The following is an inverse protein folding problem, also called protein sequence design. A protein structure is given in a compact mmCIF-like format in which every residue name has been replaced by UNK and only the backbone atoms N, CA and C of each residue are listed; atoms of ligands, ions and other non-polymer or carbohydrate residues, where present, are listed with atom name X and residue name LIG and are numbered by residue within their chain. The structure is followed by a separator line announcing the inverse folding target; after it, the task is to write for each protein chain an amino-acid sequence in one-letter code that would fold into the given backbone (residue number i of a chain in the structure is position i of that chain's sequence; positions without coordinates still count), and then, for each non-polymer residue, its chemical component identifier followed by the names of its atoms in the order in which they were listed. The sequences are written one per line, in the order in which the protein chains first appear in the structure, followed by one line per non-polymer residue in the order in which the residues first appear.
data_IF_939217900474
#
_entry.id   IF_939217900474
#
_cell.length_a   1.000
_cell.length_b   1.000
_cell.length_c   1.000
_cell.angle_alpha   90.00
_cell.angle_beta   90.00
_cell.angle_gamma   90.00
#
_symmetry.space_group_name_H-M   'P 1'
#
loop_
_entity.id
_entity.type
_entity.pdbx_description
1 polymer ?
#
# COMPACT_ATOMS: atom_id res chain seq x y z
N UNK A 1 -19.88 61.92 23.03
CA UNK A 1 -20.39 60.97 22.29
C UNK A 1 -19.12 60.21 21.90
N UNK A 2 -18.38 59.91 23.17
CA UNK A 2 -16.84 58.98 23.00
C UNK A 2 -17.44 57.36 23.83
N UNK A 3 -18.22 57.60 24.46
CA UNK A 3 -18.16 56.43 25.73
C UNK A 3 -19.05 54.84 24.44
N UNK A 4 -19.94 55.46 23.86
CA UNK A 4 -20.53 54.71 23.02
C UNK A 4 -20.04 53.33 22.32
N UNK A 5 -19.20 54.30 21.47
CA UNK A 5 -17.86 53.68 20.29
C UNK A 5 -16.91 52.16 21.38
N UNK A 6 -16.65 52.75 22.75
CA UNK A 6 -15.84 52.03 23.32
C UNK A 6 -16.79 50.90 23.69
N UNK A 7 -17.92 51.20 23.84
CA UNK A 7 -18.61 49.54 24.56
C UNK A 7 -19.40 48.94 23.34
N UNK A 8 -19.21 49.19 22.24
CA UNK A 8 -19.73 48.59 20.95
C UNK A 8 -18.36 47.46 20.36
N UNK A 9 -17.10 47.86 20.43
CA UNK A 9 -16.02 47.62 20.44
C UNK A 9 -15.71 46.60 21.51
N UNK A 10 -16.12 46.77 22.77
CA UNK A 10 -16.06 45.74 24.03
C UNK A 10 -16.56 44.41 23.40
N UNK A 11 -18.41 44.82 22.99
CA UNK A 11 -19.03 43.94 23.40
C UNK A 11 -18.70 42.77 21.48
N UNK A 12 -18.20 43.55 20.61
CA UNK A 12 -17.83 42.86 19.57
C UNK A 12 -16.67 42.07 19.81
N UNK A 13 -15.68 42.70 20.70
CA UNK A 13 -14.46 41.47 20.91
C UNK A 13 -15.04 40.20 22.04
N UNK A 14 -15.78 40.12 22.90
CA UNK A 14 -16.00 39.54 23.46
C UNK A 14 -16.88 38.40 22.85
N UNK A 15 -17.49 38.71 21.71
CA UNK A 15 -18.59 38.12 20.83
C UNK A 15 -17.39 37.00 19.81
N UNK A 16 -16.89 37.95 19.43
CA UNK A 16 -15.29 37.05 18.45
C UNK A 16 -14.50 36.35 19.74
N UNK A 17 -13.90 36.54 20.68
CA UNK A 17 -13.56 35.90 21.39
C UNK A 17 -15.09 34.41 21.91
N UNK A 18 -15.61 34.32 21.83
CA UNK A 18 -16.35 33.25 22.15
C UNK A 18 -16.73 32.16 20.79
N UNK A 19 -16.79 33.14 19.75
CA UNK A 19 -16.39 32.55 18.69
C UNK A 19 -15.66 31.21 18.48
N UNK A 20 -14.09 32.58 18.60
CA UNK A 20 -12.74 31.52 18.64
C UNK A 20 -12.93 30.48 19.50
N UNK A 21 -13.36 30.90 20.62
CA UNK A 21 -13.51 29.76 21.55
C UNK A 21 -14.45 28.27 21.47
N UNK A 22 -15.36 28.75 20.92
CA UNK A 22 -16.16 27.63 20.43
C UNK A 22 -15.36 27.20 19.37
N UNK A 23 -14.72 27.75 18.28
CA UNK A 23 -13.84 27.36 16.90
C UNK A 23 -12.77 26.21 17.65
N UNK A 24 -12.26 26.37 18.74
CA UNK A 24 -11.20 25.97 19.64
C UNK A 24 -11.38 24.51 20.05
N UNK A 25 -12.57 24.85 20.81
CA UNK A 25 -13.54 23.68 21.07
C UNK A 25 -13.72 22.39 20.06
N UNK A 26 -14.11 23.37 19.26
CA UNK A 26 -14.82 22.08 18.42
C UNK A 26 -13.36 21.41 17.41
N UNK A 27 -12.56 22.23 17.10
CA UNK A 27 -11.18 21.56 16.30
C UNK A 27 -10.65 20.82 17.95
N UNK A 28 -10.50 21.01 19.35
CA UNK A 28 -9.96 20.29 19.83
C UNK A 28 -10.59 19.01 20.73
N UNK A 29 -12.14 19.22 20.24
CA UNK A 29 -12.80 18.16 20.43
C UNK A 29 -13.20 17.04 18.57
N UNK A 30 -12.69 17.60 17.12
CA UNK A 30 -12.23 16.97 16.35
C UNK A 30 -11.00 15.94 16.54
N UNK A 31 -9.89 16.76 17.08
CA UNK A 31 -8.82 16.15 17.87
C UNK A 31 -9.06 14.85 19.00
N UNK A 32 -9.86 15.16 20.08
CA UNK A 32 -10.05 14.38 21.05
C UNK A 32 -10.81 12.77 20.48
N UNK A 33 -11.67 13.38 19.39
CA UNK A 33 -12.12 12.07 18.70
C UNK A 33 -11.51 11.34 17.53
N UNK A 34 -10.75 12.38 17.21
CA UNK A 34 -9.38 12.01 16.53
C UNK A 34 -8.23 10.42 17.52
N UNK A 35 -8.35 10.77 18.91
CA UNK A 35 -7.33 10.20 20.09
C UNK A 35 -7.86 9.61 20.74
N UNK A 36 -9.35 8.88 20.49
CA UNK A 36 -9.84 7.85 21.29
C UNK A 36 -8.94 6.55 20.38
N UNK A 37 -9.16 5.43 21.59
CA UNK A 37 -8.33 4.55 20.81
C UNK A 37 -9.70 4.03 19.92
N UNK A 38 -8.99 3.99 18.54
CA UNK A 38 -10.18 3.22 17.38
C UNK A 38 -10.03 1.27 17.89
N UNK A 39 -10.81 1.19 18.88
CA UNK A 39 -10.75 -0.23 18.69
C UNK A 39 -10.49 -0.79 17.35
N UNK A 40 -9.62 -1.25 17.40
CA UNK A 40 -9.44 -2.18 16.02
C UNK A 40 -9.91 -3.55 16.26
N UNK A 41 -11.22 -3.26 15.50
CA UNK A 41 -12.03 -4.78 15.26
C UNK A 41 -10.61 -5.66 14.98
N UNK A 42 -10.38 -6.83 15.14
CA UNK A 42 -9.32 -7.70 15.02
C UNK A 42 -9.70 -8.14 13.60
N UNK A 43 -9.65 -7.21 12.66
CA UNK A 43 -9.30 -7.59 10.85
C UNK A 43 -8.36 -7.72 10.71
N UNK A 44 -8.21 -8.56 9.69
CA UNK A 44 -6.95 -8.46 8.89
C UNK A 44 -6.43 -8.09 7.53
N UNK A 45 -6.40 -6.60 7.26
CA UNK A 45 -6.37 -6.70 5.71
C UNK A 45 -5.28 -7.04 5.25
N UNK A 46 -4.65 -7.49 3.95
CA UNK A 46 -3.71 -8.16 3.28
C UNK A 46 -3.25 -6.92 2.58
N UNK A 47 -2.58 -6.31 2.88
CA UNK A 47 -1.72 -4.85 2.17
C UNK A 47 -0.15 -5.50 1.67
N UNK A 48 -0.24 -5.19 0.40
CA UNK A 48 1.27 -5.60 0.12
C UNK A 48 1.53 -3.94 -0.42
N UNK A 49 3.19 -3.84 0.26
CA UNK A 49 3.72 -2.64 -0.76
C UNK A 49 5.11 -3.40 -1.11
N UNK A 50 5.51 -3.17 -2.65
CA UNK A 50 6.00 -3.80 -3.77
C UNK A 50 7.27 -2.42 -3.93
N UNK A 51 8.76 -2.38 -3.43
CA UNK A 51 9.30 -1.93 -3.99
C UNK A 51 10.17 -2.50 -5.07
N UNK A 52 10.62 -2.01 -6.04
CA UNK A 52 11.50 -2.53 -6.99
C UNK A 52 12.20 -1.44 -7.21
N UNK A 53 13.61 -1.53 -7.18
CA UNK A 53 14.89 -1.42 -8.19
C UNK A 53 15.54 -2.20 -9.32
N UNK A 54 15.05 -1.40 -9.86
CA UNK A 54 15.59 -1.92 -11.33
C UNK A 54 17.03 -0.81 -11.20
N UNK A 55 18.17 -2.24 -12.13
CA UNK A 55 19.91 -1.68 -12.46
C UNK A 55 20.36 -1.18 -11.00
N UNK A 56 21.40 -1.49 -10.23
CA UNK A 56 22.28 -0.39 -9.67
C UNK A 56 22.95 0.62 -10.25
N UNK A 57 22.87 0.90 -11.38
CA UNK A 57 23.94 1.99 -11.78
C UNK A 57 23.12 3.15 -11.49
N UNK A 58 21.56 3.15 -11.52
CA UNK A 58 20.74 4.20 -10.79
C UNK A 58 21.01 4.54 -9.92
N UNK A 59 21.58 6.23 -9.49
CA UNK A 59 21.80 7.01 -8.70
C UNK A 59 20.64 7.39 -7.52
N UNK A 60 20.56 6.55 -6.89
CA UNK A 60 19.10 6.28 -6.34
C UNK A 60 19.55 7.36 -4.79
N UNK A 61 18.82 8.31 -4.12
CA UNK A 61 18.83 8.88 -3.14
C UNK A 61 17.71 7.95 -2.36
N UNK A 62 17.79 6.53 -1.44
CA UNK A 62 16.83 6.29 -1.01
C UNK A 62 16.04 7.05 0.78
N UNK A 63 16.87 8.51 0.85
CA UNK A 63 16.04 8.89 1.73
C UNK A 63 14.62 8.31 2.76
N UNK A 64 13.54 8.29 1.98
CA UNK A 64 12.40 7.95 2.11
C UNK A 64 11.92 6.34 1.96
N UNK A 65 12.72 5.49 1.75
CA UNK A 65 12.04 4.25 1.60
C UNK A 65 13.00 3.93 3.08
N UNK A 66 13.86 4.20 4.02
CA UNK A 66 14.46 4.16 5.14
C UNK A 66 13.27 4.47 6.16
N UNK A 67 12.75 6.11 6.00
CA UNK A 67 10.95 5.65 6.55
C UNK A 67 10.00 4.89 6.58
N UNK A 68 9.64 4.49 5.06
CA UNK A 68 8.87 3.30 4.87
C UNK A 68 9.08 2.43 5.33
N UNK A 69 9.95 1.42 5.74
CA UNK A 69 10.85 0.20 5.47
C UNK A 69 11.41 -0.30 6.67
N UNK A 70 11.86 0.52 7.86
CA UNK A 70 12.98 0.57 9.11
C UNK A 70 12.04 -0.94 9.74
N UNK A 71 12.32 -1.65 9.56
CA UNK A 71 12.02 -2.91 10.16
C UNK A 71 13.49 -3.44 9.44
N UNK A 72 14.26 -4.31 9.74
CA UNK A 72 15.14 -5.74 9.44
C UNK A 72 15.94 -5.37 8.37
N UNK A 73 17.36 -4.81 8.95
CA UNK A 73 18.83 -4.89 8.10
C UNK A 73 19.57 -5.76 8.99
N UNK A 74 19.53 -7.02 7.98
CA UNK A 74 20.51 -8.42 8.94
C UNK A 74 21.82 -8.42 8.38
N UNK A 75 22.25 -7.27 9.14
CA UNK A 75 23.50 -7.45 8.77
C UNK A 75 24.44 -9.43 9.76
N UNK A 76 25.14 -9.31 9.08
CA UNK A 76 25.45 -11.00 9.02
C UNK A 76 26.55 -11.21 10.00
N UNK A 77 27.65 -9.85 10.42
CA UNK A 77 28.37 -9.87 11.18
C UNK A 77 28.28 -8.38 12.23
N UNK A 78 27.23 -8.69 12.95
CA UNK A 78 27.68 -7.48 13.93
C UNK A 78 27.89 -7.76 15.02
N UNK A 79 28.72 -8.00 16.01
CA UNK A 79 29.17 -8.20 17.22
C UNK A 79 28.31 -6.70 18.03
N UNK A 80 26.97 -7.47 18.32
CA UNK A 80 26.11 -6.76 19.29
C UNK A 80 26.67 -6.36 20.66
N UNK A 81 26.96 -5.12 21.00
CA UNK A 81 27.08 -5.19 22.44
C UNK A 81 25.33 -5.01 23.31
N UNK A 82 26.04 -5.59 24.44
CA UNK A 82 24.86 -6.30 25.55
C UNK A 82 24.13 -4.91 26.07
N UNK A 83 25.06 -3.70 25.78
CA UNK A 83 24.16 -3.06 27.02
C UNK A 83 23.40 -2.15 25.71
N UNK A 84 23.00 -2.90 24.25
CA UNK A 84 21.97 -2.70 23.44
C UNK A 84 21.13 -3.39 23.68
N UNK A 85 20.95 -4.38 24.35
CA UNK A 85 19.80 -5.21 24.28
C UNK A 85 18.07 -4.33 24.53
N UNK A 86 17.80 -4.40 23.35
CA UNK A 86 16.33 -3.66 23.06
C UNK A 86 15.45 -4.32 23.95
N UNK A 87 14.37 -3.32 24.84
CA UNK A 87 13.16 -4.51 25.21
C UNK A 87 12.64 -5.62 24.99
N UNK A 88 12.84 -6.89 25.59
CA UNK A 88 12.26 -7.61 24.36
C UNK A 88 10.98 -7.78 24.02
N UNK A 89 10.78 -7.37 22.51
CA UNK A 89 9.49 -7.84 22.00
C UNK A 89 9.02 -9.26 21.97
N UNK A 90 8.02 -9.51 22.73
CA UNK A 90 7.42 -10.83 22.60
C UNK A 90 6.81 -11.25 21.50
N UNK A 91 7.07 -12.31 21.02
CA UNK A 91 6.48 -13.09 20.20
C UNK A 91 6.64 -12.88 18.40
N UNK A 92 7.24 -13.43 17.98
CA UNK A 92 7.83 -13.78 16.32
C UNK A 92 7.50 -12.99 15.63
N UNK A 93 8.50 -12.11 15.21
CA UNK A 93 8.10 -11.45 14.03
C UNK A 93 8.68 -12.79 12.86
N UNK A 94 7.76 -12.91 12.01
CA UNK A 94 7.86 -13.83 11.22
C UNK A 94 8.60 -13.58 10.29
N UNK A 95 10.48 -14.79 9.97
CA UNK A 95 11.32 -14.91 9.53
C UNK A 95 11.50 -14.19 8.46
N UNK A 96 10.22 -13.82 7.36
CA UNK A 96 9.95 -13.48 6.04
C UNK A 96 9.33 -12.22 6.08
N UNK A 97 9.58 -11.02 7.47
CA UNK A 97 8.51 -9.85 7.28
C UNK A 97 9.90 -8.63 6.44
N UNK A 98 9.52 -7.88 5.95
CA UNK A 98 10.65 -7.02 5.31
C UNK A 98 11.23 -7.25 5.34
N UNK A 99 11.50 -8.92 3.66
CA UNK A 99 12.68 -9.65 3.68
C UNK A 99 13.33 -8.43 2.23
N UNK A 100 14.41 -8.22 1.90
CA UNK A 100 14.91 -7.29 0.95
C UNK A 100 15.42 -8.60 -0.18
N UNK A 101 15.11 -9.04 -1.23
CA UNK A 101 15.40 -10.19 -1.95
C UNK A 101 16.47 -9.49 -3.11
N UNK A 102 17.58 -9.88 -3.53
CA UNK A 102 18.01 -9.41 -5.03
C UNK A 102 17.55 -10.71 -5.38
N UNK A 103 17.09 -10.76 -6.80
CA UNK A 103 16.47 -11.70 -7.77
C UNK A 103 16.30 -11.22 -9.25
N UNK A 104 16.67 -12.48 -9.94
CA UNK A 104 16.79 -11.95 -11.94
C UNK A 104 15.96 -12.39 -12.46
N UNK A 105 15.05 -11.46 -13.47
CA UNK A 105 13.99 -12.19 -14.23
C UNK A 105 14.32 -11.45 -15.60
N UNK A 106 13.89 -12.29 -16.71
CA UNK A 106 14.40 -11.60 -17.98
C UNK A 106 16.06 -11.20 -18.18
N UNK A 107 16.82 -11.89 -17.36
CA UNK A 107 18.23 -11.17 -17.64
C UNK A 107 18.65 -10.14 -16.86
N UNK A 108 17.91 -9.60 -16.14
CA UNK A 108 17.94 -8.60 -15.37
C UNK A 108 17.62 -8.73 -13.90
N UNK A 109 18.73 -7.95 -13.02
CA UNK A 109 18.66 -8.13 -11.88
C UNK A 109 18.12 -6.73 -11.35
N UNK A 110 16.95 -7.36 -10.03
CA UNK A 110 16.22 -6.42 -9.36
C UNK A 110 16.32 -6.80 -7.66
N UNK A 111 16.05 -5.47 -7.20
CA UNK A 111 15.76 -5.80 -5.64
C UNK A 111 14.84 -5.33 -5.65
N UNK A 112 14.00 -6.48 -4.81
CA UNK A 112 12.23 -6.89 -4.15
C UNK A 112 12.34 -6.06 -2.47
N UNK A 113 11.79 -5.19 -2.12
CA UNK A 113 11.26 -4.92 -0.77
C UNK A 113 10.00 -5.26 -0.29
N UNK A 114 9.30 -6.41 0.36
CA UNK A 114 8.38 -6.50 0.11
C UNK A 114 7.42 -5.85 1.80
N UNK A 115 6.65 -4.99 2.16
CA UNK A 115 6.10 -4.49 3.31
C UNK A 115 4.89 -4.34 3.41
N UNK A 116 4.82 -4.30 4.86
CA UNK A 116 3.20 -4.95 5.27
C UNK A 116 2.50 -5.95 5.16
N UNK A 117 2.86 -6.72 3.96
CA UNK A 117 2.33 -8.18 3.97
C UNK A 117 2.20 -9.21 5.59
N UNK A 118 1.11 -9.38 5.59
CA UNK A 118 0.80 -10.51 6.96
C UNK A 118 1.00 -11.71 6.54
N UNK A 119 1.80 -12.00 5.22
CA UNK A 119 1.74 -13.70 5.24
C UNK A 119 0.55 -14.61 5.63
N UNK A 120 -0.42 -14.02 5.12
CA UNK A 120 -1.93 -14.91 5.65
C UNK A 120 -2.00 -14.87 6.95
N UNK A 121 -1.24 -14.25 8.10
CA UNK A 121 -1.49 -14.55 9.34
C UNK A 121 -2.21 -13.34 9.79
N UNK A 122 -3.53 -13.84 10.22
CA UNK A 122 -4.34 -13.40 10.99
C UNK A 122 -3.69 -12.73 12.31
N UNK A 123 -3.94 -10.83 12.38
CA UNK A 123 -4.05 -10.89 13.79
C UNK A 123 -2.33 -9.71 13.68
N UNK A 124 -2.10 -9.31 11.84
CA UNK A 124 -0.78 -8.31 12.33
C UNK A 124 -1.46 -6.80 12.74
N UNK A 125 -1.00 -6.48 14.05
CA UNK A 125 -1.80 -5.33 14.33
C UNK A 125 -0.26 -4.30 14.07
N UNK A 126 -0.33 -3.10 13.09
CA UNK A 126 0.07 -1.91 12.73
C UNK A 126 0.63 -1.20 14.35
N UNK A 127 2.19 -0.75 14.77
CA UNK A 127 2.03 0.05 15.89
C UNK A 127 1.27 1.45 16.02
N UNK A 128 0.51 1.51 17.18
CA UNK A 128 -0.30 2.34 17.63
C UNK A 128 -0.17 3.74 16.96
N UNK A 129 0.91 4.35 16.94
CA UNK A 129 1.51 5.17 15.97
C UNK A 129 1.41 5.61 14.69
N UNK A 130 1.45 4.28 13.84
CA UNK A 130 1.61 4.41 12.29
C UNK A 130 0.30 4.27 11.91
N UNK A 131 -0.63 3.70 13.02
CA UNK A 131 -1.96 3.22 12.63
C UNK A 131 -2.64 5.11 12.54
N UNK A 132 -2.48 6.06 13.63
CA UNK A 132 -3.14 7.70 13.90
C UNK A 132 -2.50 8.40 12.67
N UNK A 133 -0.89 7.71 12.47
CA UNK A 133 -0.75 8.57 11.24
C UNK A 133 -1.52 8.33 9.32
N UNK A 134 -1.61 6.59 9.74
CA UNK A 134 -2.80 6.32 8.43
C UNK A 134 -3.59 6.57 8.02
N UNK A 135 -4.29 6.75 9.34
CA UNK A 135 -5.47 7.68 9.31
C UNK A 135 -5.69 8.50 8.77
N UNK A 136 -4.74 9.42 9.54
CA UNK A 136 -4.69 11.05 9.31
C UNK A 136 -4.48 10.97 7.55
N UNK A 137 -3.26 10.21 6.96
CA UNK A 137 -3.05 10.16 5.23
C UNK A 137 -4.52 10.02 4.51
N UNK A 138 -4.84 8.77 4.93
CA UNK A 138 -6.19 7.74 4.78
C UNK A 138 -7.21 9.21 3.87
N UNK A 139 -7.85 10.12 5.50
CA UNK A 139 -8.12 11.12 5.10
C UNK A 139 -8.37 12.40 4.27
N UNK A 140 -6.92 12.29 4.05
CA UNK A 140 -6.42 13.59 3.19
C UNK A 140 -6.59 13.28 2.18
N UNK A 141 -5.82 10.99 1.83
CA UNK A 141 -6.13 11.19 0.45
C UNK A 141 -7.67 11.73 -0.65
N UNK A 142 -8.45 10.45 0.58
CA UNK A 142 -9.92 10.89 0.00
C UNK A 142 -10.04 12.49 0.04
N UNK A 143 -9.79 13.37 0.51
CA UNK A 143 -10.01 14.88 0.52
C UNK A 143 -9.79 15.15 -0.89
N UNK A 144 -8.36 14.30 -1.44
CA UNK A 144 -7.73 14.69 -2.62
C UNK A 144 -8.22 14.33 -3.71
N UNK A 145 -9.06 13.03 -3.84
CA UNK A 145 -9.70 12.16 -4.38
C UNK A 145 -8.57 10.75 -5.21
N UNK A 146 -7.59 10.82 -4.16
CA UNK A 146 -6.47 10.01 -4.83
C UNK A 146 -7.28 8.59 -4.04
N UNK A 147 -8.31 8.40 -3.06
CA UNK A 147 -8.51 7.53 -2.42
C UNK A 147 -10.04 7.17 -2.75
N UNK A 148 -11.03 6.04 -2.66
CA UNK A 148 -12.68 6.13 -2.51
C UNK A 148 -13.65 6.50 -1.17
N UNK A 149 -12.23 6.06 -0.34
CA UNK A 149 -13.15 5.78 0.85
C UNK A 149 -12.17 5.93 2.23
N UNK A 150 -12.92 6.28 3.02
CA UNK A 150 -11.67 6.55 4.50
C UNK A 150 -12.48 5.05 5.43
N UNK A 151 -12.33 4.05 5.03
CA UNK A 151 -12.51 2.54 5.35
C UNK A 151 -10.82 2.34 5.26
N UNK A 152 -10.46 2.23 6.91
CA UNK A 152 -9.06 1.45 6.71
C UNK A 152 -9.02 0.02 6.50
N UNK A 153 -9.94 -0.79 6.02
CA UNK A 153 -10.17 -1.91 6.13
C UNK A 153 -10.63 -2.37 4.99
N UNK A 154 -11.12 -1.64 4.07
CA UNK A 154 -11.57 -1.70 2.72
C UNK A 154 -10.81 -0.28 1.41
N UNK A 155 -9.90 -0.53 1.26
CA UNK A 155 -9.14 0.78 0.89
C UNK A 155 -9.24 0.47 -0.82
N UNK A 156 -10.04 1.84 -1.56
CA UNK A 156 -10.37 1.69 -2.95
C UNK A 156 -9.72 2.97 -3.55
N UNK A 157 -8.82 2.66 -4.13
CA UNK A 157 -8.44 4.05 -5.83
C UNK A 157 -9.30 4.05 -6.76
N UNK A 158 -9.18 4.96 -6.71
CA UNK A 158 -9.84 5.81 -8.75
C UNK A 158 -9.68 5.12 -9.53
N UNK A 159 -10.25 4.29 -10.78
CA UNK A 159 -9.87 3.80 -11.51
C UNK A 159 -8.99 4.76 -13.09
N UNK A 160 -7.35 4.80 -13.17
CA UNK A 160 -7.37 5.53 -13.50
C UNK A 160 -6.23 4.80 -14.73
N UNK A 161 -6.06 4.95 -16.08
CA UNK A 161 -5.80 4.19 -16.71
C UNK A 161 -4.21 5.33 -16.87
N UNK A 162 -3.38 4.21 -16.95
CA UNK A 162 -1.37 5.03 -18.06
C UNK A 162 -2.19 5.69 -19.01
N UNK A 163 -1.76 6.72 -19.30
CA UNK A 163 -2.28 7.32 -20.48
C UNK A 163 -0.65 8.02 -21.45
N UNK A 164 0.77 7.42 -20.88
CA UNK A 164 1.52 7.98 -21.39
C UNK A 164 1.91 6.55 -22.52
N UNK A 165 1.48 5.74 -22.47
CA UNK A 165 1.52 5.18 -23.95
C UNK A 165 0.12 4.10 -24.08
N UNK A 166 0.11 3.63 -25.38
CA UNK A 166 -1.12 2.84 -25.97
C UNK A 166 -1.10 1.24 -24.78
N UNK A 167 -1.95 0.79 -24.68
CA UNK A 167 -2.22 -0.99 -24.59
C UNK A 167 -1.73 -1.79 -24.98
N UNK A 168 -1.12 -1.40 -26.97
CA UNK A 168 -0.92 -2.49 -27.69
C UNK A 168 0.61 -1.96 -27.09
N UNK A 169 1.29 -0.73 -26.99
CA UNK A 169 2.57 -0.52 -26.16
C UNK A 169 2.97 -1.41 -24.71
N UNK A 170 1.98 -0.98 -24.32
CA UNK A 170 2.39 -2.18 -22.77
C UNK A 170 2.05 -3.28 -22.94
N UNK A 171 1.99 -3.88 -23.57
CA UNK A 171 1.87 -5.37 -24.03
C UNK A 171 3.01 -5.71 -25.14
N UNK A 172 3.59 -5.10 -25.57
CA UNK A 172 5.10 -5.16 -25.91
C UNK A 172 6.07 -5.30 -25.20
N UNK A 173 5.73 -4.78 -24.23
CA UNK A 173 6.76 -4.42 -22.95
C UNK A 173 6.65 -5.66 -22.06
N UNK A 174 5.86 -6.28 -22.23
CA UNK A 174 4.99 -7.89 -20.90
C UNK A 174 6.17 -8.44 -21.10
N UNK A 175 7.19 -9.14 -22.34
CA UNK A 175 7.76 -10.12 -22.52
C UNK A 175 9.27 -10.28 -21.77
N UNK A 176 10.04 -8.74 -21.28
CA UNK A 176 10.82 -8.54 -20.51
C UNK A 176 10.49 -7.43 -18.98
N UNK A 177 9.39 -7.65 -18.90
CA UNK A 177 8.88 -6.57 -17.42
C UNK A 177 8.91 -7.80 -16.70
N UNK A 178 9.42 -6.86 -15.37
CA UNK A 178 9.44 -7.12 -14.07
C UNK A 178 7.89 -7.81 -13.35
N UNK A 179 7.65 -9.08 -12.91
CA UNK A 179 6.79 -9.73 -12.20
C UNK A 179 6.82 -10.20 -10.74
N UNK A 180 5.86 -9.85 -10.13
CA UNK A 180 5.80 -10.62 -8.78
C UNK A 180 4.62 -10.99 -8.33
N UNK A 181 4.86 -12.29 -7.63
CA UNK A 181 3.45 -13.09 -7.15
C UNK A 181 3.23 -12.92 -5.63
N UNK A 182 2.13 -12.63 -5.60
CA UNK A 182 1.41 -12.06 -4.33
C UNK A 182 0.31 -13.51 -3.65
N UNK A 183 0.66 -14.25 -2.68
CA UNK A 183 -0.51 -15.68 -2.36
C UNK A 183 -1.90 -14.84 -1.98
N UNK A 184 -2.99 -15.37 -1.93
CA UNK A 184 -4.34 -14.64 -2.23
C UNK A 184 -4.07 -15.54 -0.57
N UNK A 185 -4.59 -15.07 0.45
CA UNK A 185 -5.03 -15.82 1.58
C UNK A 185 -6.81 -16.06 1.99
N UNK A 186 -7.17 -16.87 1.99
CA UNK A 186 -8.19 -17.25 2.13
C UNK A 186 -8.64 -18.15 2.70
N UNK A 187 -10.15 -18.25 3.63
CA UNK A 187 -10.80 -19.00 4.60
C UNK A 187 -11.35 -20.00 3.98
N UNK A 188 -12.03 -19.54 2.78
CA UNK A 188 -12.45 -20.85 1.97
C UNK A 188 -11.95 -21.37 1.12
N UNK A 189 -12.38 -22.10 0.67
CA UNK A 189 -11.51 -23.44 -0.99
C UNK A 189 -11.79 -22.22 -2.10
N UNK A 190 -12.91 -21.53 -2.42
CA UNK A 190 -13.62 -20.29 -3.68
C UNK A 190 -14.36 -19.50 -3.12
N UNK A 191 -14.00 -17.97 -3.28
CA UNK A 191 -14.20 -17.00 -2.67
C UNK A 191 -14.11 -15.59 -3.91
N UNK A 192 -14.44 -14.84 -3.68
CA UNK A 192 -14.35 -13.66 -4.37
C UNK A 192 -13.82 -12.36 -3.39
N UNK A 193 -13.16 -11.95 -4.37
CA UNK A 193 -12.02 -10.68 -3.68
C UNK A 193 -12.46 -9.47 -4.04
N UNK A 194 -12.25 -8.47 -3.11
CA UNK A 194 -12.17 -7.52 -3.80
C UNK A 194 -10.73 -6.85 -3.23
N UNK A 195 -10.24 -5.96 -4.45
CA UNK A 195 -8.77 -5.72 -4.74
C UNK A 195 -8.88 -4.09 -5.20
N UNK A 196 -7.30 -3.58 -5.06
CA UNK A 196 -6.80 -2.57 -5.20
C UNK A 196 -5.75 -2.74 -5.93
N UNK A 197 -5.37 -1.65 -6.51
CA UNK A 197 -3.53 -1.23 -6.88
C UNK A 197 -3.71 -0.58 -7.18
N UNK A 198 -2.42 0.31 -6.58
CA UNK A 198 -1.71 1.61 -6.83
C UNK A 198 -0.28 1.60 -7.81
N UNK A 199 0.23 2.77 -8.34
CA UNK A 199 1.61 2.54 -8.52
C UNK A 199 2.09 4.21 -8.40
N UNK A 200 3.13 4.36 -7.69
CA UNK A 200 3.61 5.74 -7.73
C UNK A 200 4.16 6.28 -8.94
N UNK A 201 4.45 5.79 -10.03
CA UNK A 201 4.79 6.57 -11.34
C UNK A 201 3.90 6.64 -11.71
N UNK A 202 3.66 7.67 -12.59
CA UNK A 202 2.63 7.89 -13.52
C UNK A 202 2.82 7.80 -14.96
N UNK A 203 4.24 7.27 -15.05
CA UNK A 203 4.81 7.39 -16.27
C UNK A 203 4.81 6.32 -17.48
N UNK A 204 4.70 4.83 -16.28
CA UNK A 204 4.20 3.40 -16.63
C UNK A 204 2.85 3.71 -15.98
N UNK A 205 2.43 2.11 -16.98
CA UNK A 205 1.33 1.38 -16.29
C UNK A 205 1.58 -0.04 -15.73
N UNK A 206 1.14 -0.14 -14.59
CA UNK A 206 1.03 -1.63 -14.06
C UNK A 206 0.25 -2.73 -14.69
N UNK A 207 0.66 -4.20 -14.54
CA UNK A 207 -0.77 -5.03 -14.78
C UNK A 207 -1.00 -5.37 -13.62
N UNK A 208 -2.32 -6.12 -13.39
CA UNK A 208 -2.46 -7.35 -12.42
C UNK A 208 -3.15 -8.06 -13.52
N UNK A 209 -3.13 -9.82 -12.64
CA UNK A 209 -3.64 -10.26 -12.72
C UNK A 209 -4.26 -11.30 -11.61
N UNK A 210 -5.25 -12.34 -11.75
CA UNK A 210 -5.42 -12.99 -10.53
C UNK A 210 -5.02 -14.34 -11.37
N UNK A 211 -4.16 -15.10 -10.60
CA UNK A 211 -3.37 -16.81 -11.38
C UNK A 211 -3.46 -17.58 -9.94
N UNK A 212 -4.08 -19.42 -11.29
CA UNK A 212 -4.69 -20.20 -10.30
C UNK A 212 -3.81 -20.43 -9.21
N UNK A 213 -1.95 -20.13 -9.53
CA UNK A 213 -0.94 -20.52 -8.29
C UNK A 213 0.44 -20.08 -8.82
N UNK A 214 1.15 -20.37 -7.79
CA UNK A 214 2.66 -19.48 -8.24
C UNK A 214 3.64 -20.36 -9.67
N UNK A 215 3.12 -21.14 -9.45
CA UNK A 215 3.52 -22.36 -11.20
C UNK A 215 3.16 -21.05 -11.94
N UNK A 216 2.15 -20.27 -12.13
CA UNK A 216 2.48 -19.08 -13.42
C UNK A 216 3.33 -18.24 -13.23
N UNK A 217 3.73 -17.49 -12.23
CA UNK A 217 4.70 -16.88 -11.61
C UNK A 217 5.94 -17.74 -12.45
N UNK A 218 6.07 -18.79 -11.93
CA UNK A 218 7.74 -19.58 -12.50
C UNK A 218 7.59 -19.62 -14.23
N UNK A 219 6.09 -20.31 -14.50
CA UNK A 219 5.95 -19.90 -16.09
C UNK A 219 6.63 -18.59 -16.99
N UNK A 220 5.57 -17.55 -16.28
CA UNK A 220 6.66 -16.44 -16.83
C UNK A 220 7.79 -16.13 -16.36
N UNK A 221 8.40 -16.47 -15.52
CA UNK A 221 9.73 -16.14 -15.51
C UNK A 221 10.47 -16.95 -16.54
N UNK A 222 10.26 -17.85 -16.73
CA UNK A 222 11.04 -19.10 -17.73
C UNK A 222 10.78 -18.95 -19.66
N UNK A 223 9.32 -18.52 -19.62
CA UNK A 223 8.91 -18.68 -21.56
C UNK A 223 8.29 -17.19 -21.27
N UNK A 224 7.79 -16.59 -20.28
CA UNK A 224 7.04 -15.31 -20.74
C UNK A 224 5.52 -15.35 -20.58
N UNK A 225 4.92 -16.57 -20.52
CA UNK A 225 3.55 -16.89 -20.69
C UNK A 225 3.17 -17.57 -19.20
N UNK A 226 2.17 -17.58 -18.96
CA UNK A 226 0.93 -17.92 -18.08
C UNK A 226 -0.53 -17.96 -18.29
N UNK A 227 -0.79 -18.52 -17.43
CA UNK A 227 -2.46 -18.78 -17.46
C UNK A 227 -3.21 -17.74 -16.33
N UNK A 228 -4.22 -17.12 -16.41
CA UNK A 228 -4.45 -16.09 -15.47
C UNK A 228 -6.50 -16.82 -15.84
N UNK A 229 -6.86 -15.67 -14.66
CA UNK A 229 -8.82 -16.08 -14.41
C UNK A 229 -9.08 -14.83 -15.48
N UNK A 230 -10.02 -15.21 -16.67
CA UNK A 230 -10.20 -14.56 -17.78
C UNK A 230 -11.78 -14.54 -17.07
N UNK A 231 -12.24 -14.24 -16.38
CA UNK A 231 -13.36 -14.05 -16.11
C UNK A 231 -13.19 -12.04 -15.40
N UNK A 232 -14.25 -11.28 -15.91
CA UNK A 232 -14.44 -10.07 -16.01
C UNK A 232 -14.01 -9.35 -14.67
N UNK A 233 -12.89 -8.66 -14.53
CA UNK A 233 -12.55 -8.20 -13.09
C UNK A 233 -11.63 -9.06 -12.51
N UNK A 234 -11.03 -10.04 -13.02
CA UNK A 234 -10.05 -10.86 -12.81
C UNK A 234 -8.41 -10.12 -13.01
N UNK A 235 -8.61 -9.33 -13.98
CA UNK A 235 -7.57 -8.60 -14.23
C UNK A 235 -7.77 -7.08 -14.76
N UNK A 236 -6.74 -6.54 -15.10
CA UNK A 236 -6.82 -5.23 -15.33
C UNK A 236 -5.16 -4.87 -15.52
N UNK A 237 -5.06 -3.82 -16.76
CA UNK A 237 -3.98 -3.69 -17.84
C UNK A 237 -3.74 -2.47 -17.90
N UNK A 238 -2.53 -1.74 -18.06
CA UNK A 238 -1.94 -0.63 -18.14
C UNK A 238 -2.66 0.24 -17.06
N UNK A 239 -1.99 0.16 -16.22
CA UNK A 239 -3.14 0.98 -14.86
C UNK A 239 -2.16 1.68 -13.82
N UNK A 240 -2.27 2.92 -13.54
CA UNK A 240 -1.96 3.87 -12.52
C UNK A 240 -2.83 3.46 -11.56
N UNK A 241 -4.11 3.29 -11.41
CA UNK A 241 -4.53 3.07 -9.84
C UNK A 241 -5.82 2.14 -10.38
N UNK A 242 -6.45 1.73 -10.15
CA UNK A 242 -7.38 0.82 -9.70
C UNK A 242 -7.97 -0.04 -8.93
N UNK A 243 -9.41 -0.64 -8.16
CA UNK A 243 -10.08 -1.49 -7.54
C UNK A 243 -11.05 -2.19 -8.60
N UNK A 244 -11.35 -3.04 -8.07
CA UNK A 244 -12.01 -4.46 -8.92
C UNK A 244 -12.47 -5.13 -8.10
N UNK A 245 -13.70 -6.45 -8.42
CA UNK A 245 -13.86 -7.30 -7.72
C UNK A 245 -13.70 -8.75 -8.60
N UNK A 246 -12.95 -9.47 -8.43
CA UNK A 246 -12.73 -10.70 -9.08
C UNK A 246 -13.09 -11.96 -7.97
N UNK A 247 -13.62 -12.88 -8.89
CA UNK A 247 -14.89 -13.87 -8.60
C UNK A 247 -14.46 -15.32 -9.18
N UNK A 248 -15.29 -16.13 -8.08
CA UNK A 248 -14.45 -17.72 -7.86
C UNK A 248 -13.14 -18.31 -8.00
N UNK A 249 -12.63 -16.82 -7.57
CA UNK A 249 -10.84 -17.44 -6.61
C UNK A 249 -11.35 -18.48 -6.22
N UNK A 250 -10.04 -19.91 -6.79
CA UNK A 250 -9.74 -21.02 -5.71
C UNK A 250 -8.31 -20.89 -4.86
N UNK A 251 -8.54 -21.89 -4.38
CA UNK A 251 -7.28 -22.22 -3.27
C UNK A 251 -6.17 -22.09 -3.98
N UNK A 252 -5.17 -21.20 -3.21
CA UNK A 252 -3.80 -21.75 -3.56
C UNK A 252 -3.63 -20.11 -4.78
N UNK A 253 -4.46 -19.61 -5.38
CA UNK A 253 -4.50 -18.58 -6.17
C UNK A 253 -3.47 -17.43 -5.54
N UNK A 254 -3.06 -16.50 -6.50
CA UNK A 254 -2.76 -15.37 -6.54
C UNK A 254 -2.80 -14.30 -7.51
N UNK A 255 -2.16 -13.22 -6.76
CA UNK A 255 -2.30 -12.08 -7.65
C UNK A 255 -0.63 -11.73 -8.59
N UNK A 256 -0.88 -12.01 -9.38
CA UNK A 256 0.65 -11.54 -10.08
C UNK A 256 0.52 -9.96 -10.49
N UNK A 257 1.57 -9.36 -10.12
CA UNK A 257 1.72 -7.84 -10.53
C UNK A 257 3.02 -7.55 -12.09
N UNK A 258 2.74 -7.12 -12.85
CA UNK A 258 3.64 -6.52 -14.26
C UNK A 258 3.90 -5.40 -14.11
N UNK A 259 5.17 -5.19 -13.82
CA UNK A 259 5.69 -3.87 -14.25
C UNK A 259 6.49 -3.71 -15.23
N UNK A 260 6.54 -2.82 -16.67
CA UNK A 260 7.47 -2.63 -17.36
C UNK A 260 8.64 -2.26 -17.04
N UNK A 261 9.72 -2.39 -16.99
CA UNK A 261 11.00 -2.33 -17.10
C UNK A 261 12.08 -0.89 -17.77
N UNK A 262 10.79 0.27 -18.18
CA UNK A 262 11.09 1.48 -19.07
C UNK A 262 10.40 2.43 -18.00
N UNK A 263 11.50 1.96 -16.56
CA UNK A 263 11.51 3.23 -15.75
C UNK A 263 12.00 4.62 -15.86
N UNK A 264 11.57 5.44 -15.84
CA UNK A 264 12.59 6.78 -15.80
C UNK A 264 13.10 7.00 -13.93
N UNK A 265 12.01 6.67 -13.20
CA UNK A 265 12.96 6.35 -11.74
C UNK A 265 13.78 5.60 -11.31
N UNK A 266 14.55 5.14 -10.21
CA UNK A 266 14.93 3.98 -9.62
C UNK A 266 14.11 3.46 -9.05
N UNK A 267 13.35 3.57 -8.49
CA UNK A 267 12.39 2.64 -7.56
C UNK A 267 10.94 3.31 -7.96
N UNK A 268 10.35 2.02 -7.94
CA UNK A 268 8.50 2.24 -8.46
C UNK A 268 8.18 1.39 -7.30
N UNK A 269 6.90 2.28 -6.05
CA UNK A 269 6.42 1.59 -5.60
C UNK A 269 4.84 0.89 -5.91
N UNK A 270 4.48 -0.01 -5.42
CA UNK A 270 2.92 -0.64 -5.98
C UNK A 270 2.56 -1.33 -4.81
N UNK A 271 1.32 -0.64 -4.76
CA UNK A 271 0.27 -0.80 -3.13
C UNK A 271 -0.68 -1.75 -3.52
N UNK A 272 -0.60 -2.42 -2.77
CA UNK A 272 -2.14 -3.65 -3.15
C UNK A 272 -3.05 -3.97 -1.82
N UNK A 273 -4.10 -3.93 -2.13
CA UNK A 273 -5.26 -4.35 -1.18
C UNK A 273 -5.78 -5.43 -1.64
N UNK A 274 -6.09 -6.46 -1.02
CA UNK A 274 -6.55 -7.69 -1.12
C UNK A 274 -7.83 -7.71 0.22
N UNK A 275 -8.94 -8.16 -0.58
CA UNK A 275 -10.10 -8.52 0.70
C UNK A 275 -10.71 -9.55 0.26
N UNK A 276 -10.93 -10.35 0.82
CA UNK A 276 -11.95 -11.85 1.20
C UNK A 276 -13.56 -11.12 1.18
N UNK A 277 -14.32 -11.69 0.30
CA UNK A 277 -15.91 -11.09 1.06
C UNK A 277 -15.93 -12.23 1.87
N UNK A 278 -16.32 -11.67 2.84
CA UNK A 278 -17.18 -12.54 3.26
C UNK A 278 -18.72 -13.11 2.77
N UNK A 279 -18.87 -14.29 2.75
CA UNK A 279 -19.55 -14.81 2.28
C UNK A 279 -21.63 -14.67 3.41
#
# INVERSE_FOLDING_TARGET
MSQKSSFSKLKNMKILLAVVGIAAILAALDVVEFYMPMEFDDMSVNRHSLYVHLDPVWASYPSNIVFDVTSTWNKSNATMDESQKYVPFDETIPENYGKNELDTMHDKSFVRLSHQNNQCQYNFQPHHYRSTVDVIRQNIEVAMGLQLTNDPYNIQFPNVKNTSYSDSDQESKLPTAFAHFIPICMINDISNFDYSIRIDDKTIGANLYFVPSISEFNSYKETGTFFYYTESGCFAKNLISHSGTCSNVSKDSGIMIIIPDDISRSLVKTTVNIYEKSV
#
